data_IF_251170509521
#
_entry.id   IF_251170509521
#
_cell.length_a   1.000
_cell.length_b   1.000
_cell.length_c   1.000
_cell.angle_alpha   90.00
_cell.angle_beta   90.00
_cell.angle_gamma   90.00
#
_symmetry.space_group_name_H-M   'P 1'
#
loop_
_entity.id
_entity.type
_entity.pdbx_description
1 polymer ?
#
# COMPACT_ATOMS: atom_id res chain seq x y z
N UNK A 1 -5.74 9.55 50.12
CA UNK A 1 -5.20 8.24 50.86
C UNK A 1 -6.57 7.62 49.70
N UNK A 2 -5.52 7.58 48.17
CA UNK A 2 -6.43 6.89 47.22
C UNK A 2 -6.15 5.51 47.00
N UNK A 3 -6.98 4.30 47.33
CA UNK A 3 -6.19 2.46 47.61
C UNK A 3 -6.57 2.31 45.80
N UNK A 4 -6.13 2.22 45.64
CA UNK A 4 -5.56 1.51 44.31
C UNK A 4 -6.23 0.06 43.97
N UNK A 5 -7.85 0.39 43.71
CA UNK A 5 -8.42 -0.82 43.26
C UNK A 5 -7.64 -2.12 42.01
N UNK A 6 -7.54 -3.36 42.73
CA UNK A 6 -6.97 -4.22 42.36
C UNK A 6 -8.30 -4.44 41.04
N UNK A 7 -7.49 -4.82 39.93
CA UNK A 7 -8.61 -5.12 38.86
C UNK A 7 -9.19 -6.84 39.00
N UNK A 8 -9.87 -7.08 38.21
CA UNK A 8 -10.23 -8.38 38.00
C UNK A 8 -9.40 -9.21 37.31
N UNK A 9 -9.68 -10.50 37.33
CA UNK A 9 -8.74 -11.53 36.21
C UNK A 9 -8.94 -10.62 34.78
N UNK A 10 -8.12 -10.79 34.44
CA UNK A 10 -8.12 -10.59 32.44
C UNK A 10 -8.25 -8.71 32.42
N UNK A 11 -8.09 -8.37 33.52
CA UNK A 11 -7.26 -6.66 33.17
C UNK A 11 -6.22 -6.29 33.96
N UNK A 12 -5.23 -6.16 33.32
CA UNK A 12 -4.02 -5.16 33.10
C UNK A 12 -3.42 -3.79 33.08
N UNK A 13 -2.64 -3.72 33.88
CA UNK A 13 -1.99 -2.26 33.25
C UNK A 13 -0.92 -2.31 32.87
N UNK A 14 -1.24 -2.08 31.17
CA UNK A 14 0.26 -1.75 30.29
C UNK A 14 0.70 0.15 30.29
N UNK A 15 1.78 0.17 30.66
CA UNK A 15 2.39 1.05 30.22
C UNK A 15 2.60 1.90 29.08
N UNK A 16 2.20 2.92 28.61
CA UNK A 16 2.13 2.97 26.77
C UNK A 16 3.24 4.70 27.30
N UNK A 17 4.16 4.15 26.22
CA UNK A 17 4.93 5.69 26.70
C UNK A 17 5.60 5.91 24.70
N UNK A 18 5.35 6.74 24.55
CA UNK A 18 5.91 7.59 23.34
C UNK A 18 7.04 8.09 23.48
N UNK A 19 7.88 7.67 22.42
CA UNK A 19 9.73 7.70 22.39
C UNK A 19 10.03 7.88 21.16
N UNK A 20 10.85 8.94 21.10
CA UNK A 20 11.38 9.20 19.16
C UNK A 20 13.03 8.47 19.32
N UNK A 21 12.60 7.32 18.15
CA UNK A 21 14.01 6.64 17.48
C UNK A 21 14.22 7.55 16.35
N UNK A 22 15.56 8.60 16.31
CA UNK A 22 15.65 9.19 15.52
C UNK A 22 14.19 10.19 14.77
N UNK A 23 13.91 9.91 13.43
CA UNK A 23 12.89 10.75 12.99
C UNK A 23 11.57 9.67 13.37
N UNK A 24 11.43 8.72 13.70
CA UNK A 24 10.36 7.35 14.17
C UNK A 24 9.84 7.99 15.40
N UNK A 25 8.77 8.62 15.55
CA UNK A 25 8.16 7.95 16.77
C UNK A 25 7.00 6.80 16.97
N UNK A 26 8.40 6.42 18.15
CA UNK A 26 8.30 4.86 18.75
C UNK A 26 6.68 4.88 19.98
N UNK A 27 5.53 4.21 19.49
CA UNK A 27 5.09 3.80 20.83
C UNK A 27 5.51 2.40 21.67
N UNK A 28 5.67 2.61 22.21
CA UNK A 28 6.22 1.21 23.53
C UNK A 28 5.12 1.15 24.58
N UNK A 29 4.45 -0.32 23.91
CA UNK A 29 3.43 -0.62 25.08
C UNK A 29 4.59 -1.93 26.46
N UNK A 30 4.50 -1.70 27.55
CA UNK A 30 5.34 -2.47 28.20
C UNK A 30 4.04 -2.79 29.27
N UNK A 31 4.11 -4.10 29.46
CA UNK A 31 3.65 -4.85 30.90
C UNK A 31 4.46 -4.31 31.87
N UNK A 32 3.47 -3.92 32.81
CA UNK A 32 3.81 -3.64 34.03
C UNK A 32 4.03 -4.47 35.23
N UNK A 33 3.71 -5.63 34.95
CA UNK A 33 3.79 -7.17 35.24
C UNK A 33 5.11 -7.61 35.04
N UNK A 34 5.52 -7.60 33.91
CA UNK A 34 6.59 -8.15 33.37
C UNK A 34 7.94 -7.49 33.86
N UNK A 35 7.90 -6.53 33.70
CA UNK A 35 9.01 -5.28 34.49
C UNK A 35 9.62 -5.68 35.78
N UNK A 36 8.38 -6.33 36.11
CA UNK A 36 8.29 -6.73 38.11
C UNK A 36 9.27 -7.79 38.15
N UNK A 37 8.61 -8.87 37.24
CA UNK A 37 9.41 -10.18 37.03
C UNK A 37 10.55 -10.33 36.39
N UNK A 38 11.22 -9.41 35.58
CA UNK A 38 12.95 -9.17 35.04
C UNK A 38 13.65 -8.87 36.26
N UNK A 39 13.28 -8.36 36.76
CA UNK A 39 14.41 -7.54 37.88
C UNK A 39 14.35 -8.25 39.28
N UNK A 40 13.46 -9.83 39.09
CA UNK A 40 13.79 -10.74 40.53
C UNK A 40 14.36 -12.05 40.54
N UNK A 41 14.97 -12.06 39.54
CA UNK A 41 15.55 -13.56 39.00
C UNK A 41 16.73 -13.42 38.00
N UNK A 42 17.49 -14.35 38.75
CA UNK A 42 18.25 -14.85 37.81
C UNK A 42 18.54 -16.05 36.98
N UNK A 43 18.39 -15.25 35.85
CA UNK A 43 17.59 -16.53 34.89
C UNK A 43 18.86 -17.10 34.11
N UNK A 44 19.25 -18.05 34.34
CA UNK A 44 20.04 -19.34 33.78
C UNK A 44 18.96 -19.06 31.93
N UNK A 45 20.26 -18.99 31.10
CA UNK A 45 19.66 -18.77 29.70
C UNK A 45 19.36 -20.16 29.57
N UNK A 46 17.31 -20.86 29.45
CA UNK A 46 17.45 -21.42 28.66
C UNK A 46 16.95 -21.26 27.30
N UNK A 47 17.98 -21.87 25.94
CA UNK A 47 17.39 -21.29 24.91
C UNK A 47 15.39 -21.45 24.91
N UNK A 48 15.40 -19.82 24.48
CA UNK A 48 13.75 -19.23 24.29
C UNK A 48 13.36 -20.11 22.94
N UNK A 49 12.84 -21.00 22.89
CA UNK A 49 12.24 -21.93 21.17
C UNK A 49 11.80 -20.27 20.40
N UNK A 50 12.00 -20.39 19.25
CA UNK A 50 11.40 -18.97 18.74
C UNK A 50 10.09 -19.24 18.64
N UNK A 51 9.71 -18.58 19.42
CA UNK A 51 8.07 -18.95 19.66
C UNK A 51 7.54 -18.58 17.85
N UNK A 52 6.96 -19.46 17.21
CA UNK A 52 6.08 -19.18 16.00
C UNK A 52 5.11 -18.04 16.28
N UNK A 53 5.13 -16.84 15.07
CA UNK A 53 4.24 -16.19 14.84
C UNK A 53 2.98 -15.92 14.00
N UNK A 54 1.54 -16.54 14.15
CA UNK A 54 0.83 -16.12 13.12
C UNK A 54 -0.05 -15.34 13.50
N UNK A 55 -0.27 -14.66 12.45
CA UNK A 55 -1.44 -13.08 12.01
C UNK A 55 -1.73 -13.59 11.00
N UNK A 56 -3.76 -13.41 11.16
CA UNK A 56 -4.68 -13.66 10.32
C UNK A 56 -5.19 -12.23 10.65
N UNK A 57 -5.32 -11.55 9.61
CA UNK A 57 -6.63 -10.46 9.54
C UNK A 57 -7.75 -11.00 8.67
N UNK A 58 -8.95 -10.02 8.66
CA UNK A 58 -9.76 -10.41 7.84
C UNK A 58 -10.80 -9.05 8.06
N UNK A 59 -10.89 -8.22 7.13
CA UNK A 59 -11.39 -6.96 6.85
C UNK A 59 -12.60 -7.11 5.75
N UNK A 60 -14.08 -7.63 6.05
CA UNK A 60 -14.93 -7.92 4.94
C UNK A 60 -15.44 -6.64 4.79
N UNK A 61 -15.92 -5.62 5.53
CA UNK A 61 -15.84 -3.99 5.78
C UNK A 61 -15.14 -3.48 4.70
N UNK A 62 -14.22 -3.74 4.91
CA UNK A 62 -13.00 -3.21 3.74
C UNK A 62 -12.55 -2.36 4.95
N UNK A 63 -11.68 -1.20 3.96
CA UNK A 63 -10.70 0.38 3.86
C UNK A 63 -11.07 1.31 3.41
N UNK A 64 -11.71 2.36 3.89
CA UNK A 64 -11.75 3.58 3.04
C UNK A 64 -10.51 4.17 3.41
N UNK A 65 -10.27 4.99 1.99
CA UNK A 65 -9.00 6.02 2.01
C UNK A 65 -9.56 7.34 1.27
N UNK A 66 -9.39 8.36 1.80
CA UNK A 66 -9.81 9.71 1.21
C UNK A 66 -8.38 10.96 0.96
N UNK A 67 -8.49 11.15 0.08
CA UNK A 67 -7.47 12.17 -0.27
C UNK A 67 -8.26 13.38 -0.24
N UNK A 68 -7.91 14.37 0.40
CA UNK A 68 -8.17 15.39 0.84
C UNK A 68 -7.58 16.80 0.46
N UNK A 69 -7.58 18.10 -0.23
CA UNK A 69 -6.60 19.13 -0.28
C UNK A 69 -6.61 19.80 0.77
N UNK A 70 -5.53 20.64 0.81
CA UNK A 70 -5.29 22.03 1.29
C UNK A 70 -6.49 22.81 2.01
N UNK A 71 -7.65 23.11 0.68
CA UNK A 71 -8.75 23.62 0.61
C UNK A 71 -9.81 23.05 1.39
N UNK A 72 -9.91 21.65 1.96
CA UNK A 72 -10.58 20.80 2.42
C UNK A 72 -11.96 19.85 1.40
N UNK A 73 -10.91 20.30 0.06
CA UNK A 73 -11.91 19.40 -1.15
C UNK A 73 -11.26 18.27 -1.19
N UNK A 74 -11.95 17.11 -0.96
CA UNK A 74 -11.91 15.60 -1.08
C UNK A 74 -11.62 15.13 -2.47
N UNK A 75 -10.70 14.86 -3.18
CA UNK A 75 -10.42 15.12 -4.87
C UNK A 75 -10.72 12.99 -4.89
N UNK A 76 -10.41 12.43 -3.89
CA UNK A 76 -10.65 10.78 -4.41
C UNK A 76 -10.87 10.07 -3.04
N UNK A 77 -11.73 9.15 -3.36
CA UNK A 77 -12.15 8.15 -1.92
C UNK A 77 -12.14 6.96 -2.77
N UNK A 78 -11.23 6.40 -2.16
CA UNK A 78 -10.52 5.12 -2.45
C UNK A 78 -10.89 3.88 -1.12
N UNK A 79 -11.61 2.69 -2.01
CA UNK A 79 -12.28 1.59 -1.06
C UNK A 79 -12.11 0.30 -1.21
N UNK A 80 -11.40 -0.20 -0.28
CA UNK A 80 -10.97 -1.88 -0.63
C UNK A 80 -11.77 -2.60 0.35
N UNK A 81 -12.83 -3.26 -0.33
CA UNK A 81 -13.57 -4.32 0.44
C UNK A 81 -13.09 -6.00 0.40
N UNK A 82 -13.65 -6.55 1.26
CA UNK A 82 -12.70 -8.11 1.04
C UNK A 82 -11.61 -8.08 1.84
N UNK A 83 -10.70 -7.53 2.23
CA UNK A 83 -9.49 -7.49 2.64
C UNK A 83 -8.94 -8.81 3.63
N UNK A 84 -8.29 -9.80 2.99
CA UNK A 84 -7.71 -10.93 3.82
C UNK A 84 -5.97 -10.70 3.77
N UNK A 85 -5.83 -11.02 5.22
CA UNK A 85 -3.91 -11.05 4.65
C UNK A 85 -3.59 -12.10 5.60
N UNK A 86 -2.44 -12.92 5.87
CA UNK A 86 -2.44 -13.70 6.70
C UNK A 86 -0.54 -13.92 6.32
N UNK A 87 -0.05 -13.91 7.52
CA UNK A 87 1.26 -13.77 7.98
C UNK A 87 1.95 -14.89 8.96
N UNK A 88 2.89 -15.50 8.72
CA UNK A 88 2.79 -16.45 9.63
C UNK A 88 4.63 -16.52 9.24
N UNK A 89 5.60 -16.67 10.73
CA UNK A 89 6.77 -16.88 10.80
C UNK A 89 7.19 -18.23 10.66
N UNK A 90 7.98 -18.93 10.03
CA UNK A 90 8.47 -20.45 9.86
C UNK A 90 10.13 -19.92 9.72
N UNK A 91 10.38 -20.46 10.71
CA UNK A 91 11.81 -20.10 11.27
C UNK A 91 12.93 -18.71 11.69
N UNK A 92 13.50 -18.30 10.36
CA UNK A 92 13.65 -17.07 10.34
C UNK A 92 12.84 -16.16 8.70
N UNK A 93 12.32 -17.42 8.29
CA UNK A 93 11.41 -16.70 6.99
C UNK A 93 9.93 -16.31 7.10
N UNK A 94 9.65 -15.37 7.02
CA UNK A 94 8.04 -14.83 6.67
C UNK A 94 7.50 -15.56 5.74
N UNK A 95 6.28 -16.17 5.62
CA UNK A 95 5.77 -16.31 4.74
C UNK A 95 4.37 -15.69 4.72
N UNK A 96 3.82 -14.46 3.54
CA UNK A 96 2.62 -13.67 3.65
C UNK A 96 1.78 -13.81 2.30
N UNK A 97 0.39 -13.95 2.75
CA UNK A 97 -0.28 -13.90 1.89
C UNK A 97 -1.28 -12.94 2.25
N UNK A 98 -1.77 -12.20 0.70
CA UNK A 98 -3.09 -11.34 0.89
C UNK A 98 -3.84 -11.39 -0.46
N UNK A 99 -5.19 -10.71 -0.27
CA UNK A 99 -6.10 -10.74 -1.16
C UNK A 99 -6.84 -9.46 -0.66
N UNK A 100 -7.60 -8.37 -1.82
CA UNK A 100 -8.50 -7.66 -1.52
C UNK A 100 -9.86 -7.95 -2.98
N UNK A 101 -10.83 -8.02 -2.41
CA UNK A 101 -11.84 -8.71 -3.25
C UNK A 101 -12.07 -7.60 -4.64
N UNK A 102 -12.38 -6.29 -3.91
CA UNK A 102 -12.81 -5.47 -4.81
C UNK A 102 -12.31 -4.05 -4.69
N UNK A 103 -11.47 -3.36 -5.19
CA UNK A 103 -10.95 -2.00 -5.41
C UNK A 103 -11.90 -1.17 -6.13
N UNK A 104 -12.24 -0.01 -5.31
CA UNK A 104 -13.05 1.12 -6.35
C UNK A 104 -12.61 2.28 -6.08
N UNK A 105 -11.98 3.53 -6.96
CA UNK A 105 -11.42 4.58 -6.38
C UNK A 105 -12.76 5.54 -7.00
N UNK A 106 -13.40 6.31 -6.59
CA UNK A 106 -14.16 7.39 -7.16
C UNK A 106 -13.34 8.93 -7.20
N UNK A 107 -13.89 9.26 -7.44
CA UNK A 107 -13.64 11.07 -8.58
C UNK A 107 -14.60 11.71 -7.54
N UNK A 108 -14.39 12.16 -6.11
CA UNK A 108 -15.09 13.22 -5.68
C UNK A 108 -15.47 14.67 -5.75
N UNK A 109 -14.48 15.10 -7.12
CA UNK A 109 -14.91 16.35 -7.32
C UNK A 109 -16.91 16.57 -7.61
N UNK A 110 -17.44 17.38 -7.20
CA UNK A 110 -18.76 18.13 -7.27
C UNK A 110 -19.19 18.44 -8.49
N UNK A 111 -18.00 18.57 -9.48
CA UNK A 111 -18.07 19.20 -11.15
C UNK A 111 -18.31 18.03 -11.99
N UNK A 112 -17.70 16.88 -11.52
CA UNK A 112 -17.45 15.88 -12.29
C UNK A 112 -18.79 15.15 -13.06
N UNK A 113 -18.97 14.87 -14.28
CA UNK A 113 -19.93 13.98 -14.54
C UNK A 113 -19.45 12.23 -14.56
N UNK A 114 -18.67 12.04 -14.22
CA UNK A 114 -18.47 10.91 -13.96
C UNK A 114 -17.75 10.57 -12.57
N UNK A 115 -17.95 9.80 -11.50
CA UNK A 115 -17.89 9.42 -10.56
C UNK A 115 -16.14 8.54 -10.37
N UNK A 116 -16.07 7.48 -11.08
CA UNK A 116 -15.70 6.55 -10.94
C UNK A 116 -14.24 6.74 -11.59
N UNK A 117 -13.05 6.24 -10.74
CA UNK A 117 -12.15 6.81 -11.65
C UNK A 117 -11.07 5.52 -11.82
N UNK A 118 -10.99 4.41 -10.88
CA UNK A 118 -11.10 3.10 -11.28
C UNK A 118 -11.45 2.18 -10.45
N UNK A 119 -11.68 1.14 -11.03
CA UNK A 119 -12.86 -0.38 -10.90
C UNK A 119 -12.07 -1.50 -10.70
N UNK A 120 -11.65 -1.86 -10.23
CA UNK A 120 -11.79 -3.75 -10.42
C UNK A 120 -12.70 -4.38 -10.11
N UNK A 121 -13.03 -5.19 -11.82
CA UNK A 121 -13.83 -5.83 -11.27
C UNK A 121 -13.50 -7.42 -11.33
N UNK A 122 -13.89 -8.19 -10.28
CA UNK A 122 -13.41 -9.79 -10.31
C UNK A 122 -14.48 -10.22 -11.33
N UNK A 123 -13.72 -11.08 -12.41
CA UNK A 123 -14.67 -12.18 -13.38
C UNK A 123 -15.57 -12.46 -12.16
N UNK A 124 -16.92 -12.05 -13.03
CA UNK A 124 -17.89 -12.98 -12.49
C UNK A 124 -17.98 -14.71 -13.33
N UNK A 125 -17.29 -15.36 -12.20
CA UNK A 125 -17.05 -16.73 -13.26
C UNK A 125 -18.38 -17.43 -12.78
N UNK A 126 -19.64 -17.78 -13.93
CA UNK A 126 -20.78 -18.29 -13.79
C UNK A 126 -21.88 -17.60 -12.87
N UNK A 127 -22.67 -16.79 -13.56
CA UNK A 127 -24.17 -16.94 -13.74
C UNK A 127 -24.86 -18.47 -13.90
N UNK A 128 -25.39 -18.72 -12.60
CA UNK A 128 -25.94 -20.16 -12.67
C UNK A 128 -27.14 -19.43 -12.67
N UNK A 129 -28.30 -20.47 -13.56
CA UNK A 129 -29.12 -19.85 -14.16
C UNK A 129 -30.18 -19.53 -13.57
N UNK A 130 -30.03 -19.18 -11.84
CA UNK A 130 -30.79 -18.36 -11.39
C UNK A 130 -30.61 -17.24 -11.04
N UNK A 131 -29.85 -16.25 -11.40
CA UNK A 131 -28.86 -14.79 -11.27
C UNK A 131 -28.62 -14.56 -10.22
N UNK A 132 -28.06 -15.59 -8.98
CA UNK A 132 -27.47 -14.99 -8.24
C UNK A 132 -26.16 -15.73 -8.37
N UNK A 133 -25.41 -14.12 -8.06
CA UNK A 133 -24.05 -13.98 -8.33
C UNK A 133 -23.39 -14.78 -7.19
N UNK A 134 -22.24 -15.27 -7.16
CA UNK A 134 -22.07 -16.18 -5.77
C UNK A 134 -20.85 -15.02 -5.00
N UNK A 135 -21.49 -13.87 -4.48
CA UNK A 135 -21.32 -12.94 -3.57
C UNK A 135 -21.82 -14.20 -2.22
N UNK A 136 -20.41 -14.63 -1.54
CA UNK A 136 -20.92 -15.63 -0.62
C UNK A 136 -20.72 -14.13 0.44
N UNK A 137 -21.99 -13.26 0.68
CA UNK A 137 -21.86 -12.54 1.79
C UNK A 137 -22.27 -13.00 2.97
N UNK A 138 -21.75 -14.41 3.84
CA UNK A 138 -22.24 -14.54 5.11
C UNK A 138 -21.52 -15.67 5.30
N UNK A 139 -20.77 -15.57 6.66
CA UNK A 139 -20.54 -16.58 7.11
C UNK A 139 -19.14 -17.64 7.22
N UNK A 140 -18.19 -16.99 6.12
CA UNK A 140 -16.64 -17.96 5.65
C UNK A 140 -16.26 -17.87 7.11
N UNK A 141 -15.25 -18.64 7.26
CA UNK A 141 -14.54 -18.57 8.62
C UNK A 141 -13.25 -17.07 7.81
N UNK A 142 -12.54 -16.55 9.32
CA UNK A 142 -11.29 -16.01 8.62
C UNK A 142 -10.41 -16.54 8.32
N UNK A 143 -9.52 -15.25 7.32
CA UNK A 143 -8.48 -15.80 6.38
C UNK A 143 -9.43 -16.54 5.12
N UNK A 144 -10.38 -16.69 4.70
CA UNK A 144 -10.99 -17.35 3.61
C UNK A 144 -11.44 -15.69 2.61
N UNK A 145 -11.20 -15.54 1.28
CA UNK A 145 -11.69 -14.67 0.60
C UNK A 145 -12.93 -14.86 0.35
N UNK A 146 -14.36 -13.96 0.00
CA UNK A 146 -15.14 -14.34 -0.23
C UNK A 146 -15.16 -14.24 -1.80
N UNK A 147 -14.68 -14.14 -2.82
CA UNK A 147 -14.13 -13.83 -3.99
C UNK A 147 -13.11 -15.21 -4.70
N UNK A 148 -13.39 -15.68 -5.69
CA UNK A 148 -13.05 -16.83 -6.11
C UNK A 148 -11.54 -16.15 -7.08
N UNK A 149 -11.82 -14.69 -7.58
CA UNK A 149 -10.67 -13.77 -8.53
C UNK A 149 -10.93 -12.23 -7.51
N UNK A 150 -10.11 -12.13 -6.47
CA UNK A 150 -10.04 -11.09 -5.83
C UNK A 150 -9.63 -10.35 -6.86
N UNK A 151 -9.58 -8.83 -6.90
CA UNK A 151 -9.14 -7.65 -7.25
C UNK A 151 -7.67 -7.63 -7.38
N UNK A 152 -6.79 -7.72 -6.32
CA UNK A 152 -5.51 -7.78 -5.97
C UNK A 152 -5.17 -9.25 -5.03
N UNK A 153 -4.31 -10.17 -5.43
CA UNK A 153 -3.46 -10.92 -4.70
C UNK A 153 -2.02 -11.21 -4.40
N UNK A 154 -1.72 -10.94 -3.52
CA UNK A 154 -0.77 -11.25 -2.77
C UNK A 154 0.37 -12.38 -2.66
N UNK A 155 1.42 -12.80 -2.83
CA UNK A 155 1.88 -13.61 -2.63
C UNK A 155 3.24 -13.45 -2.03
N UNK A 156 4.14 -13.34 -0.60
CA UNK A 156 5.63 -13.64 -0.97
C UNK A 156 6.28 -14.03 0.22
N UNK A 157 6.78 -14.56 0.28
CA UNK A 157 7.95 -14.86 1.14
C UNK A 157 8.99 -13.90 1.46
N UNK A 158 9.58 -13.69 2.76
CA UNK A 158 11.04 -12.73 2.70
C UNK A 158 11.44 -13.19 4.11
N UNK A 159 13.03 -13.75 4.08
CA UNK A 159 13.87 -14.28 5.05
C UNK A 159 15.29 -13.42 4.92
N UNK A 160 14.95 -12.57 6.17
CA UNK A 160 15.47 -11.28 6.63
C UNK A 160 17.08 -11.89 6.67
N UNK A 161 17.54 -11.37 5.67
CA UNK A 161 19.17 -11.68 5.70
C UNK A 161 20.03 -10.14 6.85
N UNK A 162 21.60 -10.59 7.02
CA UNK A 162 22.42 -9.30 7.58
C UNK A 162 22.44 -8.41 6.65
N UNK A 163 22.44 -8.32 5.27
CA UNK A 163 22.69 -7.68 4.18
C UNK A 163 21.75 -7.30 3.08
N UNK A 164 20.78 -7.96 3.14
CA UNK A 164 19.39 -8.35 1.90
C UNK A 164 18.52 -9.00 2.66
N UNK A 165 17.35 -8.64 2.21
CA UNK A 165 16.01 -9.17 2.26
C UNK A 165 15.75 -10.42 1.09
N UNK A 166 15.91 -11.17 1.15
CA UNK A 166 15.61 -13.01 0.51
C UNK A 166 13.94 -12.95 0.32
N UNK A 167 13.42 -12.90 -1.05
CA UNK A 167 12.56 -13.51 -1.21
C UNK A 167 12.27 -14.51 -2.59
N UNK A 168 12.26 -15.80 -2.35
CA UNK A 168 12.04 -17.14 -2.75
C UNK A 168 11.00 -16.70 -3.98
N UNK A 169 10.27 -15.89 -3.51
CA UNK A 169 8.65 -15.96 -4.51
C UNK A 169 8.00 -14.32 -3.78
N UNK A 170 8.02 -13.45 -4.85
CA UNK A 170 7.13 -12.35 -4.49
C UNK A 170 6.23 -12.04 -5.86
N UNK A 171 4.76 -12.07 -5.62
CA UNK A 171 3.97 -12.20 -7.12
C UNK A 171 2.88 -11.58 -6.39
N UNK A 172 2.72 -10.36 -7.38
CA UNK A 172 1.13 -9.34 -7.33
C UNK A 172 0.60 -9.48 -8.17
N UNK A 173 -0.38 -9.97 -8.04
CA UNK A 173 -1.20 -10.02 -9.88
C UNK A 173 -3.02 -9.30 -9.51
N UNK A 174 -3.14 -8.08 -10.23
CA UNK A 174 -4.16 -7.35 -10.24
C UNK A 174 -5.27 -8.05 -11.77
N UNK A 175 -6.17 -8.10 -11.18
CA UNK A 175 -7.64 -8.39 -12.05
C UNK A 175 -7.64 -7.51 -12.97
N UNK A 176 -8.64 -7.52 -14.10
CA UNK A 176 -8.61 -6.65 -15.05
C UNK A 176 -9.22 -5.05 -14.51
N UNK A 177 -8.50 -4.20 -14.99
CA UNK A 177 -8.97 -2.98 -14.63
C UNK A 177 -9.85 -1.73 -15.38
N UNK A 178 -10.51 -1.38 -14.87
CA UNK A 178 -11.19 -0.08 -15.77
C UNK A 178 -11.27 1.14 -14.94
N UNK A 179 -10.01 1.92 -15.89
CA UNK A 179 -9.80 3.38 -15.25
C UNK A 179 -10.23 4.32 -16.28
N UNK A 180 -10.54 5.45 -15.82
CA UNK A 180 -11.58 6.64 -16.06
C UNK A 180 -10.75 7.28 -15.47
N UNK A 181 -10.10 8.18 -16.26
CA UNK A 181 -9.09 9.48 -16.22
C UNK A 181 -9.90 10.67 -16.54
N UNK A 182 -10.31 11.46 -15.37
CA UNK A 182 -10.99 12.90 -15.42
C UNK A 182 -9.74 14.09 -15.37
N UNK A 183 -9.62 14.75 -16.83
CA UNK A 183 -8.49 15.85 -16.90
C UNK A 183 -8.73 16.46 -15.82
N UNK A 184 -10.12 17.35 -15.47
CA UNK A 184 -10.03 18.31 -14.11
C UNK A 184 -9.05 17.57 -13.00
N UNK A 185 -10.09 16.39 -12.51
CA UNK A 185 -9.19 15.70 -11.55
C UNK A 185 -7.44 15.47 -11.44
N UNK A 186 -6.98 15.18 -12.86
CA UNK A 186 -5.56 14.88 -13.24
C UNK A 186 -4.64 16.13 -12.20
N UNK A 187 -5.73 17.29 -12.78
CA UNK A 187 -4.76 18.60 -12.62
C UNK A 187 -4.92 18.85 -11.23
N UNK A 188 -6.22 18.64 -10.49
CA UNK A 188 -6.31 19.10 -9.10
C UNK A 188 -5.01 17.97 -8.43
N UNK A 189 -5.06 16.78 -8.41
CA UNK A 189 -4.01 15.72 -7.88
C UNK A 189 -2.43 16.55 -8.22
N UNK A 190 -1.94 17.08 -9.67
CA UNK A 190 -1.14 17.59 -9.73
C UNK A 190 -0.64 18.65 -9.09
N UNK A 191 -1.47 19.82 -8.78
CA UNK A 191 -1.77 20.76 -7.76
C UNK A 191 -1.70 20.60 -6.45
N UNK A 192 -2.49 19.35 -5.65
CA UNK A 192 -1.99 18.92 -4.63
C UNK A 192 -0.58 18.27 -4.55
N UNK A 193 -0.11 17.51 -5.05
CA UNK A 193 1.23 17.00 -5.57
C UNK A 193 2.45 18.07 -5.16
N UNK A 194 2.27 19.14 -5.64
CA UNK A 194 2.87 20.62 -5.75
C UNK A 194 3.01 21.61 -4.58
N UNK A 195 1.82 21.36 -4.10
CA UNK A 195 1.38 22.57 -3.06
C UNK A 195 1.80 21.38 -2.07
N UNK A 196 1.89 20.20 -1.64
CA UNK A 196 3.33 19.61 -0.59
C UNK A 196 3.85 19.54 -0.89
N UNK A 197 4.92 20.31 -0.25
CA UNK A 197 6.45 20.92 -0.53
C UNK A 197 7.27 19.79 -0.58
N UNK A 198 7.01 19.06 -1.17
CA UNK A 198 7.91 17.47 -1.45
C UNK A 198 8.97 17.77 -2.71
N UNK A 199 8.17 18.89 -3.84
CA UNK A 199 8.89 19.55 -4.83
C UNK A 199 10.46 20.48 -4.56
N UNK A 200 9.89 21.18 -3.48
CA UNK A 200 10.68 22.12 -2.68
C UNK A 200 11.96 21.45 -2.19
N UNK A 201 11.43 20.76 -1.15
CA UNK A 201 12.35 20.61 -0.34
C UNK A 201 12.88 19.15 -0.52
N UNK A 202 12.40 18.69 -1.81
CA UNK A 202 14.26 17.75 -2.20
C UNK A 202 15.12 18.21 -3.52
N UNK A 203 14.76 19.76 -3.90
CA UNK A 203 15.33 20.27 -4.52
C UNK A 203 16.69 21.44 -3.70
N UNK A 204 16.05 21.64 -2.61
CA UNK A 204 16.78 23.28 -2.27
C UNK A 204 17.53 22.06 -0.64
N UNK A 205 17.05 21.16 -0.68
CA UNK A 205 18.21 19.92 0.38
C UNK A 205 19.35 20.04 -0.19
N UNK A 206 19.45 19.73 -1.56
CA UNK A 206 20.39 18.92 -2.25
C UNK A 206 21.77 20.28 -2.39
N UNK A 207 21.24 21.51 -2.24
CA UNK A 207 21.93 22.50 -3.19
C UNK A 207 22.65 23.54 -2.26
N UNK A 208 22.14 23.58 -0.96
CA UNK A 208 22.53 24.85 0.69
C UNK A 208 23.58 23.99 1.31
N UNK A 209 23.72 22.75 2.02
CA UNK A 209 24.42 21.87 2.17
C UNK A 209 26.25 22.02 1.40
N UNK A 210 27.38 22.30 1.94
CA UNK A 210 28.53 21.97 1.79
C UNK A 210 28.68 20.70 1.15
N UNK A 211 29.29 19.97 0.27
CA UNK A 211 29.65 18.45 0.20
C UNK A 211 30.00 17.72 1.13
N UNK A 212 28.80 16.92 1.65
CA UNK A 212 28.89 16.24 2.86
C UNK A 212 30.23 15.51 2.69
N UNK A 213 31.51 15.58 3.42
CA UNK A 213 32.87 14.91 3.17
C UNK A 213 32.06 13.49 4.33
N UNK A 214 30.98 13.16 4.45
CA UNK A 214 30.26 12.24 5.21
C UNK A 214 29.89 11.25 4.22
N UNK A 215 30.90 10.69 3.15
CA UNK A 215 30.82 9.50 2.13
C UNK A 215 30.54 8.43 3.78
N UNK A 216 29.56 7.66 3.65
CA UNK A 216 29.08 6.54 4.49
C UNK A 216 28.45 6.98 6.20
N UNK A 217 27.10 7.40 5.55
CA UNK A 217 25.70 6.30 6.10
C UNK A 217 24.73 6.06 5.02
N UNK A 218 25.12 5.04 4.88
CA UNK A 218 23.91 4.76 3.68
C UNK A 218 22.71 4.62 4.66
N UNK A 219 21.81 5.21 4.03
CA UNK A 219 20.53 5.50 4.60
C UNK A 219 19.83 3.36 4.64
N UNK A 220 19.84 2.85 5.18
CA UNK A 220 19.97 1.48 5.34
C UNK A 220 18.79 1.26 4.17
N UNK A 221 17.16 1.52 4.43
CA UNK A 221 16.66 1.26 3.73
C UNK A 221 16.84 1.85 2.17
N UNK A 222 17.41 2.40 1.67
CA UNK A 222 18.09 2.98 0.19
C UNK A 222 18.84 2.02 -0.07
N UNK A 223 19.61 1.56 0.51
CA UNK A 223 20.62 0.90 0.13
C UNK A 223 20.87 -0.98 0.26
N UNK A 224 19.99 -1.25 1.31
CA UNK A 224 19.42 -2.85 1.11
C UNK A 224 19.03 -3.28 0.32
N UNK A 225 20.09 -4.26 -0.52
CA UNK A 225 19.51 -4.85 -1.71
C UNK A 225 18.32 -5.84 -1.30
N UNK A 226 17.56 -5.85 -2.45
CA UNK A 226 16.32 -7.46 -2.39
C UNK A 226 16.94 -8.19 -3.41
N UNK A 227 16.69 -9.28 -3.17
CA UNK A 227 17.23 -10.82 -3.58
C UNK A 227 15.64 -11.58 -4.10
N UNK A 228 15.32 -11.53 -5.19
CA UNK A 228 14.12 -12.21 -5.58
C UNK A 228 14.51 -13.39 -6.44
N UNK A 229 13.91 -14.63 -6.20
CA UNK A 229 14.08 -16.21 -6.50
C UNK A 229 13.27 -15.90 -7.97
N UNK A 230 11.82 -15.59 -7.71
CA UNK A 230 11.14 -15.15 -8.45
C UNK A 230 10.14 -13.86 -7.90
N UNK A 231 10.48 -12.96 -9.02
CA UNK A 231 9.25 -11.61 -8.39
C UNK A 231 8.95 -11.82 -10.53
N UNK A 232 7.22 -11.92 -9.70
CA UNK A 232 5.62 -11.94 -10.93
C UNK A 232 4.96 -10.65 -10.38
N UNK A 233 5.09 -9.51 -11.69
CA UNK A 233 4.16 -8.60 -11.68
C UNK A 233 3.28 -8.35 -12.63
N UNK A 234 1.86 -9.12 -12.07
CA UNK A 234 0.70 -9.48 -13.26
C UNK A 234 -0.43 -8.60 -13.03
N UNK A 235 -0.98 -7.95 -14.22
CA UNK A 235 -2.35 -6.96 -14.29
C UNK A 235 -2.78 -7.59 -15.53
N UNK A 236 -4.18 -7.67 -15.18
CA UNK A 236 -5.02 -8.24 -16.15
C UNK A 236 -5.73 -6.88 -17.20
N UNK A 237 -6.00 -7.15 -18.20
CA UNK A 237 -6.67 -6.05 -18.87
C UNK A 237 -7.17 -4.73 -18.94
N UNK A 238 -6.22 -3.60 -18.92
CA UNK A 238 -7.30 -2.40 -18.66
C UNK A 238 -7.80 -1.57 -19.85
N UNK A 239 -9.14 -1.32 -19.28
CA UNK A 239 -9.81 -0.60 -20.41
C UNK A 239 -9.79 0.73 -19.98
N UNK A 240 -9.20 2.09 -20.50
CA UNK A 240 -9.08 3.08 -20.21
C UNK A 240 -10.10 4.02 -21.09
N UNK A 241 -10.54 4.61 -20.47
CA UNK A 241 -11.56 5.64 -20.89
C UNK A 241 -10.68 7.16 -20.36
N UNK A 242 -10.44 8.47 -21.48
CA UNK A 242 -10.32 9.27 -21.13
C UNK A 242 -10.89 10.92 -21.39
N UNK A 243 -11.42 12.01 -20.13
CA UNK A 243 -12.74 12.59 -20.34
C UNK A 243 -12.13 13.81 -20.33
N UNK A 244 -11.18 14.55 -21.30
CA UNK A 244 -10.91 15.95 -21.41
C UNK A 244 -11.86 17.35 -21.36
N UNK A 245 -11.70 18.04 -20.54
CA UNK A 245 -12.22 19.30 -20.28
C UNK A 245 -11.95 20.42 -20.80
N UNK A 246 -12.86 21.56 -21.82
CA UNK A 246 -12.50 22.71 -22.41
C UNK A 246 -11.91 23.86 -21.72
N UNK A 247 -10.89 24.43 -22.31
CA UNK A 247 -9.84 25.38 -21.51
C UNK A 247 -10.70 26.43 -20.67
N UNK A 248 -12.08 26.72 -20.67
CA UNK A 248 -12.83 27.84 -20.13
C UNK A 248 -13.54 27.33 -18.81
N UNK A 249 -13.86 25.77 -18.68
CA UNK A 249 -14.49 24.83 -17.60
C UNK A 249 -12.97 24.76 -16.75
N UNK A 250 -11.50 24.49 -17.26
CA UNK A 250 -10.95 24.64 -16.22
C UNK A 250 -10.56 25.80 -14.80
N UNK A 251 -10.43 25.38 -13.98
CA UNK A 251 -9.87 26.27 -12.66
C UNK A 251 -8.84 27.51 -13.22
N UNK A 252 -8.64 28.46 -13.05
CA UNK A 252 -7.59 29.55 -13.41
C UNK A 252 -6.43 28.61 -12.93
N UNK A 253 -6.02 28.02 -12.04
CA UNK A 253 -4.40 27.25 -11.79
C UNK A 253 -4.74 26.50 -12.56
N UNK A 254 -5.72 25.14 -12.37
CA UNK A 254 -5.09 24.30 -13.11
C UNK A 254 -4.60 24.61 -14.84
N UNK A 255 -4.73 25.62 -15.46
CA UNK A 255 -5.33 26.18 -16.57
C UNK A 255 -3.25 26.54 -16.63
N UNK A 256 -3.09 27.75 -15.46
CA UNK A 256 -1.94 27.76 -15.76
C UNK A 256 -0.48 26.19 -15.42
N UNK A 257 -1.33 25.19 -14.71
CA UNK A 257 -0.40 23.89 -14.58
C UNK A 257 -0.46 23.46 -16.37
N UNK A 258 -1.81 23.33 -16.66
CA UNK A 258 -1.73 22.41 -18.54
C UNK A 258 -0.62 23.48 -19.01
N UNK A 259 -0.80 24.46 -18.84
CA UNK A 259 0.37 25.69 -19.84
C UNK A 259 1.69 25.13 -19.73
N UNK A 260 2.01 25.09 -18.05
CA UNK A 260 3.75 24.49 -18.04
C UNK A 260 3.94 23.35 -18.44
N UNK A 261 3.42 22.44 -18.32
CA UNK A 261 3.67 21.04 -18.30
C UNK A 261 3.44 20.78 -19.86
N UNK A 262 2.49 21.78 -20.77
CA UNK A 262 2.67 21.39 -22.27
C UNK A 262 2.35 20.38 -22.87
N UNK A 263 1.28 19.92 -21.83
CA UNK A 263 0.70 18.41 -22.66
C UNK A 263 -0.72 18.36 -23.36
N UNK A 264 -0.66 17.79 -24.10
CA UNK A 264 -1.79 18.35 -25.24
C UNK A 264 -2.85 16.60 -24.56
N UNK A 265 -3.54 16.25 -23.46
CA UNK A 265 -4.53 15.24 -23.55
C UNK A 265 -5.40 15.11 -24.64
N UNK A 266 -6.02 14.21 -24.95
CA UNK A 266 -6.94 13.76 -25.97
C UNK A 266 -8.33 12.60 -25.08
N UNK A 267 -9.08 12.89 -25.64
CA UNK A 267 -10.69 11.98 -25.59
C UNK A 267 -10.39 10.62 -25.86
N UNK A 268 -10.99 9.94 -25.43
CA UNK A 268 -11.19 8.57 -26.02
C UNK A 268 -11.90 7.70 -25.00
N UNK A 269 -12.22 7.03 -25.54
CA UNK A 269 -13.44 5.56 -24.98
C UNK A 269 -12.89 4.31 -24.91
N UNK A 270 -13.25 3.38 -23.67
CA UNK A 270 -12.97 1.82 -23.66
C UNK A 270 -11.63 1.70 -24.59
N UNK A 271 -10.26 2.45 -24.48
CA UNK A 271 -9.03 1.77 -25.12
C UNK A 271 -8.39 0.49 -24.21
N UNK A 272 -8.26 -0.63 -25.01
CA UNK A 272 -8.41 -2.16 -24.22
C UNK A 272 -6.26 -1.68 -24.29
N UNK A 273 -5.91 -1.88 -23.18
CA UNK A 273 -4.26 -2.08 -22.80
C UNK A 273 -4.00 -3.45 -22.13
N UNK A 274 -3.12 -3.93 -22.76
CA UNK A 274 -2.91 -5.31 -22.48
C UNK A 274 -1.35 -5.02 -22.37
N UNK A 275 -0.75 -4.97 -20.49
CA UNK A 275 0.31 -4.98 -20.14
C UNK A 275 1.18 -6.01 -19.86
N UNK A 276 2.24 -6.14 -20.71
CA UNK A 276 2.93 -7.72 -20.65
C UNK A 276 3.33 -8.06 -18.79
N UNK A 277 3.41 -9.21 -18.80
CA UNK A 277 3.70 -9.30 -16.69
C UNK A 277 5.60 -9.06 -16.42
N UNK A 278 6.12 -8.08 -16.17
CA UNK A 278 7.28 -7.85 -14.98
C UNK A 278 7.84 -9.42 -14.72
N UNK A 279 8.15 -10.34 -15.15
CA UNK A 279 9.44 -11.35 -14.75
C UNK A 279 10.47 -11.22 -14.53
N UNK A 280 10.94 -11.88 -13.22
CA UNK A 280 12.37 -11.39 -12.87
C UNK A 280 12.69 -12.59 -12.72
N UNK A 281 13.87 -13.57 -12.68
CA UNK A 281 14.03 -14.45 -11.82
C UNK A 281 15.82 -14.30 -11.11
N UNK A 282 15.79 -14.53 -10.01
CA UNK A 282 17.16 -14.80 -9.61
C UNK A 282 17.67 -12.94 -9.44
N UNK A 283 16.65 -12.26 -9.19
CA UNK A 283 16.99 -10.78 -9.53
C UNK A 283 17.91 -10.09 -7.76
N UNK A 284 18.83 -9.51 -8.20
CA UNK A 284 19.43 -9.19 -7.00
C UNK A 284 19.94 -7.55 -7.02
N UNK A 285 19.06 -6.88 -6.68
CA UNK A 285 19.13 -5.24 -6.42
C UNK A 285 18.51 -4.36 -5.39
N UNK A 286 19.15 -2.73 -5.32
CA UNK A 286 18.24 -1.84 -4.81
C UNK A 286 17.14 -1.60 -5.27
N UNK A 287 15.79 -1.36 -4.40
CA UNK A 287 14.81 -1.02 -4.65
C UNK A 287 14.65 0.57 -5.53
N UNK A 288 15.55 1.31 -5.49
CA UNK A 288 15.90 2.40 -6.60
C UNK A 288 15.71 1.45 -7.94
N UNK A 289 16.91 0.57 -8.39
CA UNK A 289 17.63 0.08 -9.63
C UNK A 289 15.97 -1.24 -10.14
N UNK A 290 15.11 -1.26 -9.07
CA UNK A 290 13.81 -2.21 -9.33
C UNK A 290 12.53 -0.94 -10.07
N UNK A 291 12.70 0.28 -9.37
CA UNK A 291 11.87 1.13 -10.07
C UNK A 291 12.29 1.41 -11.20
N UNK A 292 13.70 1.85 -11.74
CA UNK A 292 14.19 2.17 -12.41
C UNK A 292 13.75 1.13 -13.52
N UNK A 293 14.46 -0.40 -13.67
CA UNK A 293 13.93 -1.26 -14.45
C UNK A 293 11.95 -1.50 -14.54
N UNK A 294 11.54 -0.90 -13.92
CA UNK A 294 9.87 -1.30 -13.97
C UNK A 294 9.50 -0.10 -15.17
N UNK A 295 10.11 1.02 -14.41
CA UNK A 295 9.87 2.11 -15.75
C UNK A 295 10.38 2.19 -17.01
N UNK A 296 11.57 1.83 -17.23
CA UNK A 296 12.02 1.32 -18.29
C UNK A 296 11.29 -0.02 -19.30
N UNK A 297 10.60 -1.02 -18.55
CA UNK A 297 9.81 -1.62 -18.98
C UNK A 297 8.67 -1.57 -19.52
N UNK A 298 7.63 -0.74 -18.56
CA UNK A 298 6.66 -0.02 -19.37
C UNK A 298 6.24 1.41 -19.77
N UNK A 299 7.06 2.13 -19.80
CA UNK A 299 7.74 3.40 -20.59
C UNK A 299 8.75 2.91 -21.76
#
# INVERSE_FOLDING_TARGET
IWRIQRQRPGSGTLEVECLHNGPTLVVRITDREDRMRTMSMPSILKPVKPAGLEMNVTMRAGLGISLVNGCHEELLYAKFEGIVLSAKRLEETYLMTGSVDKIQIDNQLLSSDRWQVLYCQPEAIGIDEEGNGMYINGDLPPGVSGTPRPALKLEMNCTPMKHYDAFDCFRVKLCDLDVQLDELLLWKVVQFAQASDAASSVQQKTLSLPPNTDLERPDPFRTRRWYFGNLILEMGQISLSVVTVSKSSLPPECRQLKQQFNMKLVSFENATVSLPPFRQFHYFETSSFLLESLQKFYF
#
